data_IF_869246395227
#
_entry.id   IF_869246395227
#
_cell.length_a   1.000
_cell.length_b   1.000
_cell.length_c   1.000
_cell.angle_alpha   90.00
_cell.angle_beta   90.00
_cell.angle_gamma   90.00
#
_symmetry.space_group_name_H-M   'P 1'
#
loop_
_entity.id
_entity.type
_entity.pdbx_description
1 polymer ?
#
# COMPACT_ATOMS: atom_id res chain seq x y z
N UNK A 1 8.85 1.86 -4.48
CA UNK A 1 9.49 2.79 -5.98
C UNK A 1 9.71 3.63 -4.90
N UNK A 2 11.04 4.38 -5.15
CA UNK A 2 12.08 5.49 -5.18
C UNK A 2 11.96 5.46 -3.06
N UNK A 3 10.84 6.36 -3.60
CA UNK A 3 10.58 6.87 -2.05
C UNK A 3 9.32 6.29 -1.30
N UNK A 4 8.36 5.35 -1.81
CA UNK A 4 7.15 4.23 -1.34
C UNK A 4 7.39 3.26 -1.04
N UNK A 5 7.27 2.59 0.18
CA UNK A 5 7.27 0.90 0.73
C UNK A 5 5.80 0.92 0.89
N UNK A 6 5.76 -0.40 0.66
CA UNK A 6 4.36 -0.95 0.06
C UNK A 6 4.17 -2.43 0.72
N UNK A 7 3.63 -2.38 1.84
CA UNK A 7 3.50 -3.68 2.32
C UNK A 7 1.87 -4.82 2.52
N UNK A 8 2.00 -5.79 1.65
CA UNK A 8 0.62 -6.71 1.55
C UNK A 8 0.85 -8.12 2.29
N UNK A 9 0.14 -7.71 3.40
CA UNK A 9 -0.16 -9.31 4.44
C UNK A 9 -1.20 -9.65 4.48
N UNK A 10 -1.38 -11.30 4.51
CA UNK A 10 -2.76 -11.84 4.81
C UNK A 10 -2.82 -11.64 6.51
N UNK A 11 -3.58 -11.17 7.51
CA UNK A 11 -4.04 -11.25 8.75
C UNK A 11 -2.90 -10.12 9.47
N UNK A 12 -3.74 -9.50 10.71
CA UNK A 12 -3.58 -8.20 11.25
C UNK A 12 -2.45 -8.18 12.23
N UNK A 13 -2.29 -9.43 12.77
CA UNK A 13 -1.23 -9.26 13.76
C UNK A 13 0.19 -9.89 13.58
N UNK A 14 -0.19 -10.47 11.66
CA UNK A 14 1.35 -10.55 11.10
C UNK A 14 1.74 -9.37 10.82
N UNK A 15 0.81 -8.54 10.06
CA UNK A 15 0.87 -7.19 9.34
C UNK A 15 1.76 -6.48 10.14
N UNK A 16 1.18 -6.05 11.88
CA UNK A 16 1.91 -5.25 12.67
C UNK A 16 3.50 -5.57 13.21
N UNK A 17 3.68 -7.10 13.26
CA UNK A 17 4.75 -7.45 13.07
C UNK A 17 5.70 -7.04 11.95
N UNK A 18 5.01 -7.29 10.44
CA UNK A 18 6.09 -6.88 9.99
C UNK A 18 6.30 -5.46 9.66
N UNK A 19 5.15 -4.41 9.37
CA UNK A 19 5.72 -3.19 10.09
C UNK A 19 6.52 -2.49 11.41
N UNK A 20 6.04 -2.85 12.05
CA UNK A 20 7.94 -3.06 13.12
C UNK A 20 8.74 -2.90 12.79
N UNK A 21 9.12 -4.25 12.13
CA UNK A 21 10.29 -4.75 11.71
C UNK A 21 10.74 -3.50 10.31
N UNK A 22 10.21 -3.33 9.69
CA UNK A 22 10.34 -2.32 8.56
C UNK A 22 10.38 -1.03 8.84
N UNK A 23 9.94 -0.17 10.09
CA UNK A 23 10.02 0.74 10.76
C UNK A 23 11.34 0.83 11.33
N UNK A 24 12.03 -0.04 12.05
CA UNK A 24 13.42 -0.18 12.66
C UNK A 24 14.33 -0.37 11.54
N UNK A 25 14.05 -1.00 10.65
CA UNK A 25 15.30 -0.69 9.37
C UNK A 25 15.31 0.38 8.79
N UNK A 26 13.94 0.52 8.56
CA UNK A 26 13.99 2.78 7.83
C UNK A 26 14.90 3.84 8.94
N UNK A 27 14.73 3.27 10.28
CA UNK A 27 15.47 4.06 11.61
C UNK A 27 16.40 3.74 11.21
N UNK A 28 17.30 2.45 11.53
CA UNK A 28 18.80 1.99 11.05
C UNK A 28 19.29 2.94 10.14
N UNK A 29 18.57 2.93 9.21
CA UNK A 29 19.05 3.66 7.60
C UNK A 29 18.84 5.15 7.36
N UNK A 30 18.34 5.49 9.16
CA UNK A 30 17.62 7.09 8.66
C UNK A 30 17.40 7.88 7.69
N UNK A 31 16.15 7.13 7.40
CA UNK A 31 14.60 6.90 6.69
C UNK A 31 13.80 7.63 7.66
N UNK A 32 13.11 8.71 7.09
CA UNK A 32 12.06 9.64 7.76
C UNK A 32 10.69 8.92 6.92
N UNK A 33 9.94 8.33 7.26
CA UNK A 33 8.51 8.14 7.03
C UNK A 33 7.91 9.66 7.57
N UNK A 34 7.25 9.94 6.35
CA UNK A 34 6.04 11.36 7.11
C UNK A 34 4.80 10.77 7.19
N UNK A 35 4.30 11.04 8.76
CA UNK A 35 2.66 10.32 8.70
C UNK A 35 2.22 10.80 8.44
N UNK A 36 1.88 12.01 7.69
CA UNK A 36 0.79 12.62 6.75
C UNK A 36 0.92 11.80 5.55
N UNK A 37 1.73 11.43 4.80
CA UNK A 37 1.46 10.57 3.66
C UNK A 37 1.88 9.02 4.31
N UNK A 38 1.26 8.32 5.24
CA UNK A 38 1.19 6.74 5.52
C UNK A 38 -0.07 6.70 5.38
N UNK A 39 -0.80 5.92 5.16
CA UNK A 39 -1.78 5.24 5.25
C UNK A 39 -1.97 4.07 5.78
N UNK A 40 -3.04 3.24 6.51
CA UNK A 40 -3.52 1.75 6.45
C UNK A 40 -4.76 2.27 5.83
N UNK A 41 -4.85 0.75 5.07
CA UNK A 41 -6.28 0.50 4.00
C UNK A 41 -6.35 -0.41 3.90
N UNK A 42 -8.05 -1.04 3.97
CA UNK A 42 -8.66 -2.38 3.66
C UNK A 42 -10.08 -2.22 3.32
N UNK A 43 -10.31 -2.77 2.51
CA UNK A 43 -9.81 -3.99 1.45
C UNK A 43 -8.88 -3.63 0.30
N UNK A 44 -8.99 -2.00 0.36
CA UNK A 44 -7.90 -1.75 -1.02
C UNK A 44 -6.91 -0.50 -0.72
N UNK A 45 -6.16 -0.45 -1.37
CA UNK A 45 -5.24 1.13 -1.24
C UNK A 45 -4.72 1.49 -2.71
N UNK A 46 -4.45 2.71 -2.45
CA UNK A 46 -4.39 3.71 -3.71
C UNK A 46 -2.27 3.36 -4.03
N UNK A 47 -1.83 2.01 -4.34
CA UNK A 47 -0.60 2.49 -4.56
C UNK A 47 0.07 2.56 -6.09
N UNK A 48 0.99 3.74 -6.00
CA UNK A 48 1.34 4.19 -7.02
C UNK A 48 0.58 4.52 -8.25
N UNK A 49 -0.69 5.62 -7.66
CA UNK A 49 -1.84 6.43 -8.20
C UNK A 49 -2.79 4.55 -8.87
N UNK A 50 -2.23 3.63 -8.30
CA UNK A 50 -3.37 2.37 -8.96
C UNK A 50 -4.08 1.67 -7.78
N UNK A 51 -5.42 1.27 -8.33
CA UNK A 51 -5.98 0.94 -6.96
C UNK A 51 -5.80 -0.23 -6.97
N UNK A 52 -5.19 -0.99 -6.16
CA UNK A 52 -4.74 -2.33 -5.50
C UNK A 52 -6.13 -2.57 -4.02
N UNK A 53 -6.27 -4.11 -4.48
CA UNK A 53 -7.50 -4.77 -3.54
C UNK A 53 -6.76 -5.79 -3.45
N UNK A 54 -7.85 -6.83 -1.82
CA UNK A 54 -7.02 -7.69 -1.36
C UNK A 54 -7.36 -8.66 -2.40
N UNK A 55 -7.60 -9.03 -3.65
CA UNK A 55 -7.12 -10.02 -4.70
C UNK A 55 -6.00 -9.70 -6.12
N UNK A 56 -6.21 -8.11 -5.72
CA UNK A 56 -4.66 -8.08 -6.68
C UNK A 56 -4.57 -6.85 -7.27
N UNK A 57 -3.84 -6.50 -8.11
CA UNK A 57 -3.97 -4.83 -8.80
C UNK A 57 -4.56 -4.50 -9.78
N UNK A 58 -5.94 -3.62 -9.36
CA UNK A 58 -6.57 -3.05 -10.50
C UNK A 58 -5.97 -2.33 -11.23
N UNK A 59 -5.10 -2.31 -12.73
CA UNK A 59 -4.79 -1.32 -13.66
C UNK A 59 -5.77 -0.61 -14.02
N UNK A 60 -5.13 0.53 -14.49
CA UNK A 60 -6.06 1.77 -15.12
C UNK A 60 -7.19 1.73 -15.65
N UNK A 61 -6.76 0.64 -16.60
CA UNK A 61 -7.55 0.40 -17.89
C UNK A 61 -8.97 -0.10 -17.99
N UNK A 62 -9.22 -0.98 -16.29
CA UNK A 62 -10.12 -1.70 -16.10
C UNK A 62 -11.41 -0.76 -15.67
N UNK A 63 -10.94 0.58 -14.80
CA UNK A 63 -11.73 1.85 -14.81
C UNK A 63 -12.39 2.19 -15.71
N UNK A 64 -11.64 2.53 -16.88
CA UNK A 64 -12.10 2.93 -18.22
C UNK A 64 -13.74 2.35 -18.47
N UNK A 65 -13.46 1.25 -18.74
CA UNK A 65 -14.34 -0.31 -19.04
C UNK A 65 -15.93 0.02 -18.33
N UNK A 66 -15.54 0.24 -17.03
CA UNK A 66 -16.66 0.21 -15.79
C UNK A 66 -17.50 1.95 -16.17
N UNK A 67 -17.13 2.82 -16.47
CA UNK A 67 -17.70 4.13 -16.79
C UNK A 67 -18.37 4.13 -18.33
N UNK A 68 -17.84 2.99 -19.05
CA UNK A 68 -18.56 3.15 -20.66
C UNK A 68 -19.82 2.53 -20.48
N UNK A 69 -20.01 1.57 -19.09
CA UNK A 69 -21.11 0.30 -19.43
C UNK A 69 -22.40 1.07 -18.09
N UNK A 70 -22.34 2.73 -18.36
CA UNK A 70 -23.92 2.89 -18.22
C UNK A 70 -24.83 3.70 -19.19
#
# INVERSE_FOLDING_TARGET
YCNNTVVVLKGINKHIADLQEIFLRLREKNISSGPSKSYISFPSAIVLGKQADSFGMLTTEVKTRVITKI
#
